data_IF_845957793730
#
_entry.id   IF_845957793730
#
_cell.length_a   1.000
_cell.length_b   1.000
_cell.length_c   1.000
_cell.angle_alpha   90.00
_cell.angle_beta   90.00
_cell.angle_gamma   90.00
#
_symmetry.space_group_name_H-M   'P 1'
#
loop_
_entity.id
_entity.type
_entity.pdbx_description
1 polymer ?
#
# COMPACT_ATOMS: atom_id res chain seq x y z
N UNK A 1 -7.37 -38.86 -25.56
CA UNK A 1 -6.14 -38.49 -25.26
C UNK A 1 -6.12 -36.71 -25.80
N UNK A 2 -6.75 -36.09 -26.78
CA UNK A 2 -6.37 -34.87 -26.94
C UNK A 2 -7.33 -34.24 -25.77
N UNK A 3 -8.67 -34.48 -25.29
CA UNK A 3 -9.32 -33.80 -24.28
C UNK A 3 -8.84 -33.85 -23.15
N UNK A 4 -7.99 -34.94 -22.51
CA UNK A 4 -7.37 -34.51 -21.13
C UNK A 4 -5.89 -34.35 -21.00
N UNK A 5 -6.27 -33.70 -22.17
CA UNK A 5 -4.42 -32.87 -22.32
C UNK A 5 -4.81 -31.65 -22.88
N UNK A 6 -6.06 -31.09 -23.36
CA UNK A 6 -7.24 -29.73 -22.72
C UNK A 6 -7.53 -29.53 -21.65
N UNK A 7 -8.05 -30.59 -21.04
CA UNK A 7 -9.10 -30.28 -19.31
C UNK A 7 -7.36 -30.09 -18.65
N UNK A 8 -6.41 -30.72 -18.77
CA UNK A 8 -5.18 -30.57 -17.71
C UNK A 8 -4.41 -28.30 -18.21
N UNK A 9 -4.47 -28.25 -18.93
CA UNK A 9 -3.99 -26.82 -19.82
C UNK A 9 -5.06 -25.61 -19.07
N UNK A 10 -6.79 -26.30 -19.57
CA UNK A 10 -7.66 -25.47 -18.76
C UNK A 10 -7.86 -25.30 -17.61
N UNK A 11 -6.86 -26.51 -16.47
CA UNK A 11 -7.15 -27.03 -14.95
C UNK A 11 -5.71 -25.44 -14.55
N UNK A 12 -4.62 -25.54 -15.38
CA UNK A 12 -3.34 -25.21 -15.46
C UNK A 12 -3.72 -23.13 -15.26
N UNK A 13 -4.54 -23.30 -15.92
CA UNK A 13 -4.39 -21.54 -17.34
C UNK A 13 -5.29 -20.65 -15.58
N UNK A 14 -6.50 -21.73 -15.04
CA UNK A 14 -7.78 -21.32 -13.78
C UNK A 14 -7.13 -20.97 -13.07
N UNK A 15 -6.06 -22.26 -12.39
CA UNK A 15 -5.23 -21.64 -11.29
C UNK A 15 -4.28 -20.86 -11.19
N UNK A 16 -3.66 -20.32 -12.49
CA UNK A 16 -3.06 -19.11 -12.18
C UNK A 16 -3.54 -17.83 -12.61
N UNK A 17 -4.80 -18.11 -13.43
CA UNK A 17 -6.48 -16.96 -13.20
C UNK A 17 -6.92 -16.88 -11.78
N UNK A 18 -7.14 -17.87 -11.39
CA UNK A 18 -7.60 -17.46 -9.70
C UNK A 18 -6.03 -17.62 -8.32
N UNK A 19 -5.18 -16.84 -8.87
CA UNK A 19 -4.24 -16.91 -7.80
C UNK A 19 -3.41 -18.06 -6.98
N UNK A 20 -3.86 -19.22 -7.61
CA UNK A 20 -3.64 -20.08 -6.94
C UNK A 20 -2.17 -20.13 -6.59
N UNK A 21 -1.68 -20.22 -4.82
CA UNK A 21 -0.57 -20.48 -4.51
C UNK A 21 -0.19 -21.81 -5.44
N UNK A 22 1.58 -21.09 -5.55
CA UNK A 22 2.07 -22.48 -6.34
C UNK A 22 2.73 -23.73 -5.46
N UNK A 23 2.56 -24.78 -5.91
CA UNK A 23 3.03 -25.97 -5.35
C UNK A 23 3.92 -25.90 -4.91
N UNK A 24 4.74 -25.56 -5.18
CA UNK A 24 6.24 -25.15 -4.55
C UNK A 24 6.64 -24.53 -3.88
N UNK A 25 6.32 -23.51 -3.47
CA UNK A 25 6.31 -22.39 -2.50
C UNK A 25 5.46 -22.93 -1.36
N UNK A 26 5.94 -22.92 -0.02
CA UNK A 26 5.50 -23.40 1.04
C UNK A 26 5.74 -21.68 1.53
N UNK A 27 4.10 -21.00 1.95
CA UNK A 27 3.78 -20.22 2.38
C UNK A 27 4.26 -19.70 3.86
N UNK A 28 4.29 -20.23 5.08
CA UNK A 28 5.46 -21.04 6.14
C UNK A 28 6.78 -20.49 6.11
N UNK A 29 7.22 -21.05 5.29
CA UNK A 29 8.90 -20.56 4.74
C UNK A 29 9.19 -18.78 4.64
N UNK A 30 8.25 -18.42 3.72
CA UNK A 30 8.53 -17.31 3.09
C UNK A 30 7.73 -16.17 4.67
N UNK A 31 6.70 -16.38 5.21
CA UNK A 31 6.37 -15.81 6.54
C UNK A 31 7.40 -15.65 7.37
N UNK A 32 8.22 -17.07 7.60
CA UNK A 32 9.17 -17.09 8.71
C UNK A 32 10.47 -16.30 7.86
N UNK A 33 10.75 -16.19 6.63
CA UNK A 33 11.67 -15.38 6.72
C UNK A 33 10.94 -13.74 6.67
N UNK A 34 10.75 -13.48 6.44
CA UNK A 34 9.91 -12.18 6.46
C UNK A 34 9.71 -11.54 7.81
N UNK A 35 9.23 -12.54 9.19
CA UNK A 35 9.61 -11.96 10.57
C UNK A 35 10.60 -12.80 11.45
N UNK A 36 11.42 -12.85 10.18
CA UNK A 36 13.21 -13.29 10.96
C UNK A 36 13.73 -11.80 10.95
N UNK A 37 13.03 -11.09 9.76
CA UNK A 37 13.96 -9.44 9.55
C UNK A 37 13.63 -8.63 10.70
N UNK A 38 15.20 -8.22 11.16
CA UNK A 38 15.19 -6.98 11.99
C UNK A 38 13.97 -6.21 11.85
N UNK A 39 13.15 -5.34 13.00
CA UNK A 39 12.47 -4.39 12.92
C UNK A 39 10.92 -5.03 12.75
N UNK A 40 11.09 -6.43 12.07
CA UNK A 40 9.55 -6.42 11.42
C UNK A 40 8.92 -7.20 12.55
N UNK A 41 7.69 -6.40 13.38
CA UNK A 41 6.98 -7.19 14.16
C UNK A 41 5.52 -8.22 13.76
N UNK A 42 5.51 -7.73 12.42
CA UNK A 42 4.53 -8.66 12.46
C UNK A 42 4.10 -9.50 10.04
N UNK A 43 3.69 -9.69 9.78
CA UNK A 43 3.40 -10.20 8.24
C UNK A 43 2.31 -10.90 8.12
N UNK A 44 1.29 -10.21 7.24
CA UNK A 44 -0.08 -10.50 7.12
C UNK A 44 -0.40 -10.51 5.70
N UNK A 45 -1.54 -10.65 5.67
CA UNK A 45 -2.07 -10.94 3.87
C UNK A 45 -1.02 -10.83 2.58
N UNK A 46 -0.48 -12.02 3.03
CA UNK A 46 0.59 -12.59 2.46
C UNK A 46 -0.13 -13.06 1.05
N UNK A 47 0.22 -12.78 0.25
CA UNK A 47 -0.45 -13.05 -1.18
C UNK A 47 0.87 -13.84 -2.18
N UNK A 48 0.61 -14.86 -2.91
CA UNK A 48 2.06 -15.28 -3.81
C UNK A 48 1.44 -16.17 -5.06
N UNK A 49 1.62 -15.67 -5.93
CA UNK A 49 1.14 -16.18 -7.30
C UNK A 49 2.29 -16.20 -8.46
N UNK A 50 2.10 -16.76 -9.17
CA UNK A 50 2.60 -16.81 -10.44
C UNK A 50 2.95 -16.04 -11.70
N UNK A 51 3.81 -15.23 -12.13
CA UNK A 51 3.77 -14.25 -13.16
C UNK A 51 3.57 -15.27 -15.00
N UNK A 52 4.53 -16.22 -14.33
CA UNK A 52 4.94 -17.17 -15.54
C UNK A 52 4.99 -18.19 -15.26
N UNK A 53 6.14 -19.45 -15.90
CA UNK A 53 6.08 -20.76 -15.49
C UNK A 53 7.99 -20.22 -14.33
N UNK A 54 8.07 -19.32 -14.55
CA UNK A 54 9.54 -19.05 -14.25
C UNK A 54 9.38 -17.84 -13.45
N UNK A 55 8.69 -16.85 -13.20
CA UNK A 55 8.42 -16.00 -12.84
C UNK A 55 7.24 -15.68 -11.59
N UNK A 56 7.90 -15.39 -10.35
CA UNK A 56 6.79 -15.54 -9.17
C UNK A 56 6.59 -14.30 -8.39
N UNK A 57 5.52 -14.09 -8.04
CA UNK A 57 5.02 -12.73 -7.55
C UNK A 57 4.52 -12.59 -6.35
N UNK A 58 4.87 -11.36 -5.16
CA UNK A 58 4.44 -11.80 -4.12
C UNK A 58 3.69 -10.30 -3.73
N UNK A 59 2.74 -10.42 -2.62
CA UNK A 59 1.62 -9.02 -1.80
C UNK A 59 1.72 -9.72 -0.39
N UNK A 60 2.73 -8.36 0.44
CA UNK A 60 2.09 -8.60 1.75
C UNK A 60 2.22 -7.06 2.70
N UNK A 61 1.61 -7.43 3.83
CA UNK A 61 1.99 -6.22 4.67
C UNK A 61 2.42 -6.73 6.06
N UNK A 62 3.73 -5.83 6.26
CA UNK A 62 4.40 -5.87 6.93
C UNK A 62 4.70 -4.79 8.22
N UNK A 63 4.43 -4.93 9.14
CA UNK A 63 4.18 -4.19 10.25
C UNK A 63 5.89 -3.68 10.68
N UNK A 64 5.85 -2.77 11.19
CA UNK A 64 7.44 -2.78 11.37
C UNK A 64 7.63 -2.06 13.17
N UNK A 65 8.49 -2.18 13.59
CA UNK A 65 8.88 -1.10 14.16
C UNK A 65 8.66 0.14 13.96
N UNK A 66 8.69 1.36 14.94
CA UNK A 66 8.36 2.82 14.60
C UNK A 66 10.13 3.09 14.50
N UNK A 67 10.27 3.55 13.48
CA UNK A 67 11.40 3.86 12.76
C UNK A 67 11.21 4.60 11.39
N UNK A 68 12.46 5.57 11.27
CA UNK A 68 12.39 6.60 9.96
C UNK A 68 12.00 5.92 8.94
N UNK A 69 11.42 6.76 7.85
CA UNK A 69 11.18 5.78 6.46
C UNK A 69 12.44 5.51 5.68
N UNK A 70 13.35 5.94 6.13
CA UNK A 70 14.78 5.57 5.41
C UNK A 70 15.15 4.52 5.81
N UNK A 71 14.65 3.33 7.37
CA UNK A 71 15.20 2.40 7.84
C UNK A 71 13.78 1.73 7.31
N UNK A 72 12.72 1.97 7.09
CA UNK A 72 11.73 1.08 6.65
C UNK A 72 11.86 0.48 5.36
N UNK A 73 12.75 1.57 4.21
CA UNK A 73 13.18 1.68 2.91
C UNK A 73 14.27 0.33 3.06
N UNK A 74 14.94 0.62 3.75
CA UNK A 74 16.40 -0.51 3.56
C UNK A 74 15.95 -2.12 4.17
N UNK A 75 14.57 -1.95 5.20
CA UNK A 75 14.21 -3.43 5.14
C UNK A 75 13.40 -4.10 4.17
N UNK A 76 12.76 -2.88 3.54
CA UNK A 76 12.01 -3.32 2.66
C UNK A 76 13.36 -3.93 1.10
N UNK A 77 14.44 -3.50 1.01
CA UNK A 77 15.27 -3.63 0.26
C UNK A 77 15.56 -4.88 0.55
N UNK A 78 15.79 -4.87 1.64
CA UNK A 78 16.69 -6.47 2.40
C UNK A 78 15.53 -7.62 2.11
N UNK A 79 14.66 -7.70 2.30
CA UNK A 79 13.38 -8.45 1.83
C UNK A 79 12.92 -8.38 0.74
N UNK A 80 13.64 -7.54 -0.57
CA UNK A 80 13.25 -8.05 -1.82
C UNK A 80 14.17 -9.11 -2.46
N UNK A 81 14.98 -8.47 -1.53
CA UNK A 81 16.77 -9.57 -2.31
C UNK A 81 16.66 -10.73 -1.46
N UNK A 82 16.37 -10.99 -0.37
CA UNK A 82 16.06 -12.36 0.66
C UNK A 82 14.96 -13.11 -0.28
N UNK A 83 14.43 -12.46 -0.35
CA UNK A 83 12.83 -13.21 -1.28
C UNK A 83 13.43 -13.62 -2.70
N UNK A 84 13.71 -12.71 -3.64
CA UNK A 84 14.47 -13.45 -4.73
C UNK A 84 15.50 -13.91 -4.48
N UNK A 85 16.29 -13.91 -4.11
CA UNK A 85 17.84 -14.84 -3.61
C UNK A 85 17.26 -16.06 -3.15
N UNK A 86 15.79 -16.48 -2.24
CA UNK A 86 15.68 -17.42 -1.92
C UNK A 86 14.48 -18.47 -2.35
N UNK A 87 13.28 -17.54 -3.17
CA UNK A 87 12.47 -18.08 -3.48
C UNK A 87 12.33 -18.06 -4.32
N UNK A 88 12.72 -17.03 -5.53
CA UNK A 88 12.57 -16.68 -6.76
C UNK A 88 12.04 -15.68 -7.03
N UNK A 89 11.31 -15.08 -5.94
CA UNK A 89 10.07 -14.12 -6.07
C UNK A 89 10.88 -12.92 -6.59
N UNK A 90 10.51 -12.84 -7.69
CA UNK A 90 11.51 -11.54 -8.53
C UNK A 90 10.49 -10.27 -8.53
N UNK A 91 9.18 -10.11 -8.33
CA UNK A 91 8.43 -9.35 -8.19
C UNK A 91 7.55 -9.13 -7.05
N UNK A 92 7.78 -8.28 -6.09
CA UNK A 92 6.88 -7.96 -4.49
C UNK A 92 6.57 -6.23 -4.66
N UNK A 93 5.13 -6.74 -4.28
CA UNK A 93 4.81 -5.54 -3.24
C UNK A 93 4.33 -5.88 -1.99
N UNK A 94 5.61 -4.98 -1.08
CA UNK A 94 5.23 -4.82 0.80
C UNK A 94 4.74 -3.49 1.01
N UNK A 95 3.42 -3.62 1.63
CA UNK A 95 3.13 -2.57 2.15
C UNK A 95 3.42 -2.29 3.90
N UNK A 96 4.53 -1.08 4.41
CA UNK A 96 4.92 -1.05 5.45
C UNK A 96 3.84 -0.45 6.04
N UNK A 97 3.71 -0.84 7.47
CA UNK A 97 2.45 -0.66 8.13
C UNK A 97 3.64 -0.09 9.97
N UNK A 98 2.69 0.48 10.36
CA UNK A 98 2.79 1.12 11.83
C UNK A 98 2.61 0.59 13.09
N UNK A 99 1.15 -0.11 12.92
CA UNK A 99 0.01 -0.09 14.35
C UNK A 99 -0.96 -0.78 13.35
N UNK A 100 -1.57 -2.48 13.97
CA UNK A 100 -2.25 -2.70 13.25
C UNK A 100 -3.23 -3.13 14.46
N UNK A 101 -4.99 -3.04 14.27
CA UNK A 101 -5.51 -4.11 14.11
C UNK A 101 -6.47 -3.36 12.48
N UNK A 102 -5.84 -4.34 11.38
CA UNK A 102 -7.34 -4.46 10.46
C UNK A 102 -8.19 -5.20 11.17
N UNK A 103 -9.13 -4.75 12.26
CA UNK A 103 -10.27 -5.10 12.14
C UNK A 103 -11.31 -5.10 10.97
N UNK A 104 -11.89 -5.81 10.71
CA UNK A 104 -12.73 -5.79 9.31
C UNK A 104 -12.93 -4.48 8.95
N UNK A 105 -12.82 -4.37 7.96
CA UNK A 105 -13.49 -2.68 7.63
C UNK A 105 -14.39 -2.54 6.92
N UNK A 106 -15.11 -2.41 8.02
CA UNK A 106 -16.66 -2.24 6.95
C UNK A 106 -16.71 -1.11 6.06
N UNK A 107 -16.36 -0.93 4.76
CA UNK A 107 -16.71 -0.60 3.94
C UNK A 107 -18.34 0.28 3.73
N UNK A 108 -18.79 0.83 5.10
CA UNK A 108 -20.20 1.63 5.02
C UNK A 108 -20.07 2.80 4.02
N UNK A 109 -20.78 3.20 3.03
CA UNK A 109 -20.61 4.15 2.03
C UNK A 109 -20.87 5.13 3.10
N UNK A 110 -19.71 6.16 3.55
CA UNK A 110 -20.38 7.24 4.73
C UNK A 110 -19.28 8.16 4.78
N UNK A 111 -18.39 6.82 5.83
CA UNK A 111 -17.36 7.44 6.61
C UNK A 111 -15.72 6.92 6.42
N UNK A 112 -15.13 8.12 6.32
CA UNK A 112 -13.69 7.55 6.17
C UNK A 112 -12.87 8.37 7.83
N UNK A 113 -11.99 7.36 8.57
CA UNK A 113 -11.85 8.48 10.03
C UNK A 113 -10.22 8.70 8.92
N UNK A 114 -10.11 10.02 9.06
CA UNK A 114 -9.04 11.32 8.42
C UNK A 114 -9.29 12.55 8.73
N UNK A 115 -8.53 13.25 9.46
CA UNK A 115 -8.88 14.91 9.72
C UNK A 115 -8.21 15.42 8.47
N UNK A 116 -9.21 16.16 7.90
CA UNK A 116 -8.94 16.57 6.47
C UNK A 116 -9.13 18.41 6.49
N UNK A 117 -7.93 19.11 7.26
CA UNK A 117 -8.56 20.34 6.98
C UNK A 117 -8.80 20.87 5.19
N UNK A 118 -10.44 21.34 5.38
CA UNK A 118 -11.02 21.53 4.09
C UNK A 118 -10.66 23.01 4.07
N UNK A 119 -9.70 22.45 3.11
CA UNK A 119 -8.89 24.33 2.50
C UNK A 119 -10.03 24.75 1.60
N UNK A 120 -10.86 25.85 1.96
CA UNK A 120 -12.00 26.53 1.22
C UNK A 120 -11.34 27.08 0.57
N UNK A 121 -11.12 27.10 -0.97
CA UNK A 121 -10.16 28.11 -2.21
C UNK A 121 -11.83 28.90 -2.43
N UNK A 122 -11.90 30.32 -1.42
CA UNK A 122 -12.94 31.61 -1.62
C UNK A 122 -12.29 32.23 -3.18
N UNK A 123 -12.90 31.66 -4.51
CA UNK A 123 -12.85 32.25 -5.84
C UNK A 123 -13.54 33.59 -5.73
N UNK A 124 -12.85 34.76 -5.65
CA UNK A 124 -13.27 35.84 -5.81
C UNK A 124 -13.47 36.66 -7.08
N UNK A 125 -14.60 36.56 -7.50
CA UNK A 125 -15.52 37.05 -8.58
C UNK A 125 -16.16 38.51 -8.30
N UNK A 126 -15.26 39.17 -9.45
CA UNK A 126 -15.91 40.68 -10.15
C UNK A 126 -15.93 41.61 -9.00
N UNK A 127 -14.66 42.52 -10.05
CA UNK A 127 -14.47 44.27 -9.67
C UNK A 127 -15.93 45.07 -10.16
N UNK A 128 -15.37 46.91 -10.29
CA UNK A 128 -14.94 47.73 -9.43
C UNK A 128 -15.98 49.03 -8.76
N UNK A 129 -15.97 49.52 -7.97
CA UNK A 129 -16.45 51.13 -8.44
C UNK A 129 -16.71 52.08 -7.19
N UNK A 130 -15.86 53.23 -7.32
CA UNK A 130 -16.13 54.19 -6.28
C UNK A 130 -15.62 55.39 -5.32
N UNK A 131 -14.26 56.05 -5.45
CA UNK A 131 -14.06 56.89 -4.35
C UNK A 131 -15.25 57.91 -5.31
N UNK A 132 -15.67 59.20 -3.49
CA UNK A 132 -14.64 59.67 -3.23
C UNK A 132 -15.80 60.33 -2.13
N UNK A 133 -15.46 61.26 -1.01
CA UNK A 133 -14.17 62.51 -0.87
C UNK A 133 -13.73 63.20 0.40
N UNK A 134 -12.55 63.83 -0.03
CA UNK A 134 -12.09 64.30 1.29
C UNK A 134 -12.80 64.77 2.68
N UNK A 135 -12.26 65.04 3.18
CA UNK A 135 -13.35 66.21 4.82
C UNK A 135 -12.20 66.25 6.10
N UNK A 136 -11.86 67.20 6.30
CA UNK A 136 -10.56 66.55 7.48
C UNK A 136 -11.10 67.05 9.03
N UNK A 137 -10.43 66.71 9.75
CA UNK A 137 -10.20 67.76 11.51
C UNK A 137 -9.58 66.57 12.56
N UNK A 138 -8.32 67.23 12.50
CA UNK A 138 -8.02 67.70 14.19
C UNK A 138 -8.74 67.30 15.63
N UNK A 139 -7.91 66.60 16.51
CA UNK A 139 -7.44 66.82 17.50
C UNK A 139 -6.58 66.08 18.37
N UNK A 140 -5.61 65.74 18.83
CA UNK A 140 -5.35 66.16 20.13
C UNK A 140 -5.44 65.53 21.49
N UNK A 141 -4.65 65.17 22.20
CA UNK A 141 -4.47 64.52 23.24
C UNK A 141 -4.08 63.19 23.72
N UNK A 142 -3.03 62.46 24.42
CA UNK A 142 -2.53 62.76 25.74
C UNK A 142 -1.18 62.26 26.24
#
# INVERSE_FOLDING_TARGET
LIAYGAWRIVRETVNLLLEGTPTDINLADVTGEITKTERVISAHDLHVWALSSEEMALSVHVVLEDCPLGDAEHVVRDLEGRLCGRFAIGHTTIQVESCHPCGEIHHGAGEHNHPHEHVVLVSSSTAPAASPPAGGSSSRGR
#
